data_IF_715593099569
#
_entry.id   IF_715593099569
#
_cell.length_a   1.000
_cell.length_b   1.000
_cell.length_c   1.000
_cell.angle_alpha   90.00
_cell.angle_beta   90.00
_cell.angle_gamma   90.00
#
_symmetry.space_group_name_H-M   'P 1'
#
loop_
_entity.id
_entity.type
_entity.pdbx_description
1 polymer ?
#
# COMPACT_ATOMS: atom_id res chain seq x y z
N UNK A 1 -4.67 -10.33 1.40
CA UNK A 1 -3.80 -10.05 0.27
C UNK A 1 -3.94 -8.41 0.63
N UNK A 2 -2.46 -7.94 0.70
CA UNK A 2 -2.16 -6.73 0.03
C UNK A 2 -2.04 -6.47 -1.18
N UNK A 3 -3.07 -5.81 -1.33
CA UNK A 3 -3.52 -5.89 -3.13
C UNK A 3 -2.63 -4.23 -2.92
N UNK A 4 -1.93 -4.23 -4.60
CA UNK A 4 -1.54 -3.17 -5.29
C UNK A 4 -1.92 -1.86 -5.63
N UNK A 5 -2.50 -0.41 -5.17
CA UNK A 5 -3.16 0.22 -5.78
C UNK A 5 -3.88 0.39 -7.66
N UNK A 6 -2.69 -0.38 -7.69
CA UNK A 6 -2.60 0.04 -9.82
C UNK A 6 -3.28 -1.39 -10.40
N UNK A 7 -3.29 -2.69 -9.53
CA UNK A 7 -3.41 -3.94 -9.75
C UNK A 7 -4.96 -4.64 -9.36
N UNK A 8 -5.50 -3.81 -8.79
CA UNK A 8 -7.03 -4.19 -8.24
C UNK A 8 -8.09 -3.04 -8.35
N UNK A 9 -8.59 -3.34 -8.90
CA UNK A 9 -9.70 -2.05 -8.90
C UNK A 9 -10.69 -2.05 -7.76
N UNK A 10 -9.78 -2.41 -6.14
CA UNK A 10 -11.04 -2.48 -5.25
C UNK A 10 -10.31 -1.71 -4.17
N UNK A 11 -11.14 -0.41 -4.22
CA UNK A 11 -11.44 0.11 -2.77
C UNK A 11 -10.57 0.88 -2.19
N UNK A 12 -9.55 1.64 -2.60
CA UNK A 12 -8.88 2.53 -1.68
C UNK A 12 -9.28 3.56 -1.53
N UNK A 13 -10.44 3.59 -0.97
CA UNK A 13 -10.55 4.89 -0.37
C UNK A 13 -9.49 5.72 0.96
N UNK A 14 -8.84 6.01 0.70
CA UNK A 14 -7.80 6.78 0.83
C UNK A 14 -7.46 8.24 -0.04
N UNK A 15 -7.67 8.86 0.79
CA UNK A 15 -7.50 10.32 0.34
C UNK A 15 -5.88 10.59 -0.07
N UNK A 16 -5.80 10.48 -1.59
CA UNK A 16 -4.45 10.63 -2.35
C UNK A 16 -4.28 11.80 -2.74
N UNK A 17 -3.81 12.11 -3.22
CA UNK A 17 -2.85 13.03 -3.63
C UNK A 17 -1.49 12.43 -5.05
N UNK A 18 -2.24 12.15 -6.45
CA UNK A 18 -1.09 12.34 -7.23
C UNK A 18 -0.08 13.67 -7.73
N UNK A 19 1.16 13.61 -7.53
CA UNK A 19 1.92 14.12 -7.60
C UNK A 19 3.23 13.64 -8.76
N UNK A 20 2.97 14.04 -10.20
CA UNK A 20 3.72 13.41 -11.20
C UNK A 20 4.08 12.10 -11.53
N UNK A 21 4.73 11.62 -11.22
CA UNK A 21 4.47 10.44 -11.12
C UNK A 21 4.82 9.32 -10.12
N UNK A 22 4.35 10.47 -8.82
CA UNK A 22 4.17 9.79 -7.49
C UNK A 22 2.50 9.36 -7.18
N UNK A 23 2.45 8.61 -6.01
CA UNK A 23 0.96 8.91 -5.05
C UNK A 23 0.93 8.64 -3.72
N UNK A 24 0.46 9.64 -3.17
CA UNK A 24 0.54 9.88 -1.86
C UNK A 24 -0.45 9.61 -1.20
N UNK A 25 -0.50 8.91 0.03
CA UNK A 25 -1.72 9.08 0.93
C UNK A 25 -1.48 9.54 2.46
N UNK A 26 -2.33 9.67 3.26
CA UNK A 26 -2.19 10.92 4.45
C UNK A 26 -3.01 9.94 5.44
N UNK A 27 -4.12 9.30 5.31
CA UNK A 27 -5.04 8.01 6.15
C UNK A 27 -5.43 7.19 5.06
N UNK A 28 -5.90 6.38 5.60
CA UNK A 28 -6.79 4.75 5.37
C UNK A 28 -7.99 4.85 5.24
N UNK A 29 -8.65 6.02 5.41
CA UNK A 29 -10.22 5.95 5.41
C UNK A 29 -10.69 8.15 5.41
N UNK A 30 -11.96 7.26 4.45
CA UNK A 30 -12.18 9.09 4.41
C UNK A 30 -13.34 9.11 5.47
N UNK A 31 -13.54 7.96 6.32
CA UNK A 31 -14.69 8.27 7.32
C UNK A 31 -14.41 9.03 8.85
N UNK A 32 -15.25 9.52 9.16
CA UNK A 32 -14.92 10.46 10.45
C UNK A 32 -15.04 8.84 11.65
N UNK A 33 -13.55 9.41 12.66
CA UNK A 33 -13.25 8.66 13.39
C UNK A 33 -14.53 8.40 14.17
N UNK A 34 -15.11 9.50 14.45
CA UNK A 34 -16.28 8.86 15.19
C UNK A 34 -17.85 8.41 14.28
N UNK A 35 -17.92 7.54 12.74
CA UNK A 35 -18.32 7.01 12.42
C UNK A 35 -17.86 5.61 12.25
N UNK A 36 -17.86 4.67 13.18
CA UNK A 36 -17.18 3.52 13.09
C UNK A 36 -18.20 2.45 13.55
N UNK A 37 -19.38 1.92 13.04
CA UNK A 37 -20.93 1.29 13.19
C UNK A 37 -20.58 0.05 13.86
N UNK A 38 -19.37 -0.67 12.97
CA UNK A 38 -19.29 -1.86 13.31
C UNK A 38 -17.55 -2.01 14.50
N UNK A 39 -17.62 -1.12 14.77
CA UNK A 39 -16.57 -0.93 15.70
C UNK A 39 -14.63 -1.33 15.26
N UNK A 40 -14.59 -1.42 13.68
CA UNK A 40 -13.51 -1.70 13.04
C UNK A 40 -11.90 -0.97 13.84
N UNK A 41 -10.91 -1.55 14.34
CA UNK A 41 -9.82 -1.21 13.92
C UNK A 41 -9.48 -0.18 13.30
N UNK A 42 -9.46 0.87 13.36
CA UNK A 42 -9.09 2.32 12.55
C UNK A 42 -7.09 2.58 12.87
N UNK A 43 -6.57 2.23 12.21
CA UNK A 43 -5.12 2.37 12.36
C UNK A 43 -4.46 4.22 12.65
N UNK A 44 -3.96 3.95 13.80
CA UNK A 44 -4.04 5.36 14.29
C UNK A 44 -3.04 6.08 12.96
N UNK A 45 -2.24 5.83 12.40
CA UNK A 45 -1.34 5.91 11.53
C UNK A 45 -1.18 5.27 10.32
N UNK A 46 -1.08 5.90 9.03
CA UNK A 46 -1.31 4.62 8.07
C UNK A 46 -1.12 6.39 6.68
N UNK A 47 -0.14 6.54 6.40
CA UNK A 47 0.67 7.10 5.24
C UNK A 47 1.85 6.10 4.41
N UNK A 48 1.80 6.96 3.21
CA UNK A 48 2.83 6.59 2.42
C UNK A 48 2.74 6.88 1.00
N UNK A 49 3.43 6.37 0.23
CA UNK A 49 4.00 6.62 -1.01
C UNK A 49 4.47 5.19 -1.89
N UNK A 50 3.55 5.47 -3.52
CA UNK A 50 4.16 4.96 -4.33
C UNK A 50 5.26 6.11 -5.39
N UNK A 51 6.11 5.45 -5.44
CA UNK A 51 6.44 6.34 -7.23
C UNK A 51 7.28 5.92 -7.44
N UNK A 52 7.18 6.12 -9.07
CA UNK A 52 7.38 5.18 -10.18
C UNK A 52 8.27 6.13 -10.95
N UNK A 53 9.48 5.38 -11.33
CA UNK A 53 10.77 6.08 -12.18
C UNK A 53 11.18 5.87 -13.67
N UNK A 54 11.56 5.73 -14.31
CA UNK A 54 11.78 5.40 -15.60
C UNK A 54 13.42 5.42 -15.61
N UNK A 55 14.07 3.70 -15.20
CA UNK A 55 15.43 3.85 -15.73
C UNK A 55 16.10 3.13 -17.11
N UNK A 56 16.50 3.57 -17.82
CA UNK A 56 16.48 3.43 -19.38
C UNK A 56 15.32 2.51 -20.01
N UNK A 57 15.22 1.53 -20.15
CA UNK A 57 14.05 0.53 -20.43
C UNK A 57 13.36 0.31 -19.32
N UNK A 58 13.99 0.21 -18.14
CA UNK A 58 12.83 -0.44 -16.98
C UNK A 58 12.13 0.88 -16.22
N UNK A 59 11.40 0.24 -15.79
CA UNK A 59 10.54 0.93 -13.78
C UNK A 59 11.88 0.90 -13.08
N UNK A 60 11.38 1.97 -12.06
CA UNK A 60 11.90 1.56 -10.61
C UNK A 60 10.84 1.66 -10.25
N UNK A 61 10.61 1.28 -9.31
CA UNK A 61 8.86 1.24 -8.21
C UNK A 61 9.74 1.27 -6.67
N UNK A 62 9.13 2.38 -6.20
CA UNK A 62 9.60 2.88 -4.77
C UNK A 62 8.01 2.64 -3.85
N UNK A 63 7.69 2.25 -3.09
CA UNK A 63 6.86 2.17 -1.82
C UNK A 63 7.13 2.67 -0.60
N UNK A 64 6.79 3.37 -0.07
CA UNK A 64 7.26 3.63 1.09
C UNK A 64 5.69 3.39 1.99
N UNK A 65 5.81 3.10 3.49
CA UNK A 65 4.77 2.50 3.85
C UNK A 65 4.82 2.88 5.75
N UNK A 66 4.31 3.56 6.07
CA UNK A 66 4.16 3.88 7.80
C UNK A 66 2.92 3.89 8.30
N UNK A 67 2.82 2.29 8.93
CA UNK A 67 1.52 1.95 9.13
C UNK A 67 1.38 1.89 11.09
N UNK A 68 0.65 2.06 11.69
CA UNK A 68 0.15 1.75 12.88
C UNK A 68 -0.73 1.58 12.84
N UNK A 69 -1.08 -0.03 13.28
CA UNK A 69 -2.59 -0.72 13.22
C UNK A 69 -3.32 -0.40 14.40
N UNK A 70 -2.95 0.22 15.47
CA UNK A 70 -3.16 0.41 16.48
C UNK A 70 -3.37 -0.75 17.69
N UNK A 71 -3.76 -0.59 18.42
CA UNK A 71 -3.61 -2.01 19.69
C UNK A 71 -2.93 -2.47 19.73
N UNK A 72 -2.85 -3.90 20.79
CA UNK A 72 -1.99 -4.65 20.25
C UNK A 72 -1.47 -5.81 19.80
N UNK A 73 -0.90 -4.82 18.42
CA UNK A 73 -0.22 -6.23 18.00
C UNK A 73 0.67 -6.76 18.02
N UNK A 74 0.74 -7.79 18.22
CA UNK A 74 2.19 -9.27 18.44
C UNK A 74 3.28 -8.50 17.84
N UNK A 75 4.35 -8.36 18.29
CA UNK A 75 5.80 -8.54 17.76
C UNK A 75 5.66 -9.28 16.31
N UNK A 76 5.13 -10.51 16.61
CA UNK A 76 6.24 -11.55 14.61
C UNK A 76 5.10 -11.18 13.75
N UNK A 77 3.98 -10.67 14.25
CA UNK A 77 2.82 -9.99 13.18
C UNK A 77 3.20 -8.98 12.30
N UNK A 78 3.83 -8.49 13.05
CA UNK A 78 4.82 -6.18 12.47
C UNK A 78 6.30 -7.22 11.75
N UNK A 79 6.37 -7.78 12.40
CA UNK A 79 7.40 -8.89 11.92
C UNK A 79 7.31 -9.58 10.19
N UNK A 80 6.41 -10.35 10.59
CA UNK A 80 5.68 -10.90 9.51
C UNK A 80 5.45 -10.02 7.82
N UNK A 81 4.79 -8.94 8.73
CA UNK A 81 4.36 -7.95 7.67
C UNK A 81 5.81 -7.58 6.87
N UNK A 82 6.48 -7.11 7.49
CA UNK A 82 7.83 -6.60 6.74
C UNK A 82 9.14 -7.24 6.37
N UNK A 83 9.39 -8.67 7.06
CA UNK A 83 10.35 -8.90 6.05
C UNK A 83 9.92 -10.20 5.34
N UNK A 84 8.01 -10.48 5.08
CA UNK A 84 7.85 -11.55 4.23
C UNK A 84 6.84 -10.88 3.51
N UNK A 85 5.93 -10.56 3.66
CA UNK A 85 4.39 -10.08 2.93
C UNK A 85 5.18 -8.47 2.02
N UNK A 86 5.80 -7.45 2.83
CA UNK A 86 5.55 -6.20 1.77
C UNK A 86 6.52 -6.75 0.77
N UNK A 87 8.10 -7.76 0.78
CA UNK A 87 8.78 -8.20 -0.03
C UNK A 87 8.30 -9.01 -1.12
N UNK A 88 7.30 -9.76 -0.80
CA UNK A 88 6.34 -10.61 -1.66
C UNK A 88 5.29 -9.76 -2.54
N UNK A 89 5.04 -8.99 -1.81
CA UNK A 89 3.85 -8.19 -2.53
C UNK A 89 4.30 -7.12 -3.94
N UNK A 90 6.39 -6.88 -3.43
CA UNK A 90 6.60 -6.61 -4.51
C UNK A 90 7.31 -7.29 -5.42
N UNK A 91 7.43 -8.41 -5.37
CA UNK A 91 8.09 -9.78 -6.18
C UNK A 91 6.84 -10.18 -7.08
N UNK A 92 5.54 -10.07 -6.64
CA UNK A 92 3.94 -10.29 -7.06
C UNK A 92 3.96 -9.56 -8.34
N UNK A 93 4.13 -7.55 -7.86
CA UNK A 93 3.77 -6.77 -8.78
C UNK A 93 5.18 -6.87 -9.98
N UNK A 94 6.04 -7.15 -9.88
CA UNK A 94 6.98 -7.82 -11.04
C UNK A 94 6.62 -8.41 -11.51
N UNK A 95 6.49 -9.49 -11.09
CA UNK A 95 5.75 -10.90 -11.79
C UNK A 95 4.41 -10.02 -12.89
N UNK A 96 3.26 -10.06 -12.45
CA UNK A 96 2.23 -9.57 -12.64
C UNK A 96 2.78 -8.72 -13.84
N UNK A 97 3.50 -7.49 -13.74
CA UNK A 97 3.87 -6.42 -14.69
C UNK A 97 4.66 -7.24 -16.20
N UNK A 98 5.46 -8.40 -15.59
CA UNK A 98 6.11 -8.90 -16.54
C UNK A 98 5.30 -10.27 -17.40
N UNK A 99 4.71 -10.88 -16.66
CA UNK A 99 2.97 -11.59 -17.76
C UNK A 99 2.18 -10.47 -18.54
N UNK A 100 1.71 -9.23 -18.02
CA UNK A 100 1.37 -8.34 -18.53
C UNK A 100 1.99 -7.73 -19.99
N UNK A 101 3.47 -8.21 -20.03
CA UNK A 101 3.95 -7.70 -21.36
C UNK A 101 3.48 -8.68 -22.22
N UNK A 102 1.99 -9.02 -22.99
CA UNK A 102 1.83 -9.68 -23.99
C UNK A 102 0.82 -8.30 -25.37
N UNK A 103 2.01 -8.36 -26.48
CA UNK A 103 1.49 -7.43 -27.49
C UNK A 103 0.14 -7.52 -27.70
#
# INVERSE_FOLDING_TARGET
>A
IFDIPFLSPRLYQFNSMRHGNSIHWIKADTINVTYNPDKLLLPPVNFGSWEVEKVGNQSKITYRLCTDPGGNVPLWIVEQANQYKLPLLLIDLETYAKEKIIP
#
